data_IF_736319555288
#
_entry.id   IF_736319555288
#
_cell.length_a   1.000
_cell.length_b   1.000
_cell.length_c   1.000
_cell.angle_alpha   90.00
_cell.angle_beta   90.00
_cell.angle_gamma   90.00
#
_symmetry.space_group_name_H-M   'P 1'
#
loop_
_entity.id
_entity.type
_entity.pdbx_description
1 polymer ?
#
# COMPACT_ATOMS: atom_id res chain seq x y z
N UNK A 1 -10.46 18.60 8.31
CA UNK A 1 -11.71 18.09 7.87
C UNK A 1 -12.40 18.84 6.96
N UNK A 2 -11.96 20.07 6.32
CA UNK A 2 -12.87 21.20 5.84
C UNK A 2 -13.41 20.46 4.35
N UNK A 3 -12.63 19.72 3.99
CA UNK A 3 -12.92 19.16 2.17
C UNK A 3 -13.88 18.21 2.44
N UNK A 4 -14.50 17.50 3.74
CA UNK A 4 -16.51 17.29 3.78
C UNK A 4 -16.98 17.88 4.04
N UNK A 5 -16.81 19.05 4.60
CA UNK A 5 -18.27 20.20 5.20
C UNK A 5 -18.87 20.60 3.88
N UNK A 6 -18.25 20.83 2.58
CA UNK A 6 -18.74 20.98 1.17
C UNK A 6 -19.98 19.57 1.19
N UNK A 7 -19.84 18.48 1.49
CA UNK A 7 -20.76 17.15 1.41
C UNK A 7 -21.82 17.17 2.71
N UNK A 8 -21.40 17.14 3.66
CA UNK A 8 -22.45 17.57 4.90
C UNK A 8 -23.24 18.68 4.80
N UNK A 9 -22.55 19.39 4.17
CA UNK A 9 -23.85 20.52 3.23
C UNK A 9 -24.88 20.72 2.27
N UNK A 10 -24.55 19.27 2.05
CA UNK A 10 -25.67 19.00 0.19
C UNK A 10 -24.50 18.65 -0.95
N UNK A 11 -23.48 19.72 -0.62
CA UNK A 11 -23.00 19.20 -2.10
C UNK A 11 -22.40 17.88 -2.53
N UNK A 12 -22.97 17.57 -3.78
CA UNK A 12 -22.37 16.06 -4.27
C UNK A 12 -21.20 16.60 -5.73
N UNK A 13 -21.23 17.89 -6.05
CA UNK A 13 -20.40 18.02 -7.50
C UNK A 13 -18.85 18.33 -7.02
N UNK A 14 -18.45 17.44 -7.71
CA UNK A 14 -16.47 17.27 -7.09
C UNK A 14 -15.92 18.53 -7.95
N UNK A 15 -16.35 19.47 -8.47
CA UNK A 15 -16.05 20.62 -8.90
C UNK A 15 -16.08 21.67 -7.81
N UNK A 16 -17.15 21.84 -6.98
CA UNK A 16 -17.48 22.69 -6.18
C UNK A 16 -16.83 22.12 -4.45
N UNK A 17 -16.21 20.85 -3.95
CA UNK A 17 -15.52 20.31 -2.94
C UNK A 17 -14.02 21.11 -2.37
N UNK A 18 -14.12 21.38 -2.12
CA UNK A 18 -12.48 22.09 -1.51
C UNK A 18 -12.36 22.16 0.20
N UNK A 19 -11.32 22.35 0.15
CA UNK A 19 -10.74 22.99 2.01
C UNK A 19 -10.08 23.62 1.72
N UNK A 20 -9.23 24.24 2.45
CA UNK A 20 -8.13 24.89 2.68
C UNK A 20 -6.75 25.01 2.42
N UNK A 21 -6.50 23.19 1.66
CA UNK A 21 -5.53 22.85 1.32
C UNK A 21 -6.04 22.27 -0.03
N UNK A 22 -6.78 22.58 -0.74
CA UNK A 22 -7.31 22.39 -2.25
C UNK A 22 -8.43 22.12 -2.60
N UNK A 23 -8.88 21.23 -3.61
CA UNK A 23 -9.65 20.59 -3.97
C UNK A 23 -9.59 19.41 -3.77
N UNK A 24 -11.10 18.70 -3.30
CA UNK A 24 -10.79 17.60 -2.83
C UNK A 24 -10.58 16.97 -3.83
N UNK A 25 -9.73 15.65 -3.54
CA UNK A 25 -8.72 14.67 -4.53
C UNK A 25 -9.07 13.16 -4.48
N UNK A 26 -9.92 13.13 -3.21
CA UNK A 26 -10.13 11.22 -2.80
C UNK A 26 -11.46 10.66 -3.41
N UNK A 27 -11.56 9.37 -3.45
CA UNK A 27 -12.73 8.63 -3.94
C UNK A 27 -13.66 8.81 -2.80
N UNK A 28 -14.74 8.28 -2.76
CA UNK A 28 -16.17 8.47 -1.83
C UNK A 28 -15.85 7.77 -0.84
N UNK A 29 -14.98 6.78 -0.80
CA UNK A 29 -14.84 6.23 0.67
C UNK A 29 -13.72 7.45 1.94
N UNK A 30 -12.96 7.42 1.45
CA UNK A 30 -12.36 9.32 1.97
C UNK A 30 -13.25 10.24 2.37
N UNK A 31 -14.28 10.72 1.91
CA UNK A 31 -15.45 11.57 2.37
C UNK A 31 -16.23 10.75 3.39
N UNK A 32 -16.62 9.73 2.92
CA UNK A 32 -17.79 8.82 4.22
C UNK A 32 -16.74 8.53 5.36
N UNK A 33 -15.66 8.09 5.37
CA UNK A 33 -14.78 7.83 6.94
C UNK A 33 -14.41 9.58 7.48
N UNK A 34 -14.30 10.43 6.36
CA UNK A 34 -14.20 11.48 6.88
C UNK A 34 -15.27 12.40 7.96
N UNK A 35 -16.45 11.86 7.24
CA UNK A 35 -17.80 12.73 7.78
C UNK A 35 -18.04 12.01 9.29
N UNK A 36 -17.84 10.37 9.30
CA UNK A 36 -18.25 10.34 10.48
C UNK A 36 -17.05 10.87 11.59
N UNK A 37 -15.56 10.86 11.24
CA UNK A 37 -15.09 11.20 12.17
C UNK A 37 -15.49 12.72 12.22
N UNK A 38 -15.83 13.75 11.24
CA UNK A 38 -16.31 15.12 11.20
C UNK A 38 -17.33 14.94 12.25
N UNK A 39 -18.49 14.34 12.36
CA UNK A 39 -19.12 14.47 13.41
C UNK A 39 -18.75 14.19 14.92
N UNK A 40 -17.67 12.89 14.64
CA UNK A 40 -17.50 12.26 15.88
C UNK A 40 -16.45 13.31 16.83
N UNK A 41 -15.87 14.21 16.40
CA UNK A 41 -14.95 14.88 16.76
C UNK A 41 -15.42 16.37 16.76
N UNK A 42 -16.93 17.19 17.27
CA UNK A 42 -17.61 18.50 17.27
C UNK A 42 -17.12 19.01 15.96
N UNK A 43 -17.36 18.32 14.82
CA UNK A 43 -17.22 19.10 13.45
C UNK A 43 -15.89 19.44 13.02
N UNK A 44 -14.72 18.38 14.06
CA UNK A 44 -13.14 18.26 13.53
C UNK A 44 -12.80 19.62 14.63
N UNK A 45 -13.49 20.30 15.36
CA UNK A 45 -13.10 21.56 16.58
C UNK A 45 -12.23 20.26 18.07
N UNK A 46 -12.60 19.58 18.31
CA UNK A 46 -12.11 18.30 18.84
C UNK A 46 -10.63 17.37 18.50
N UNK A 47 -9.61 18.16 18.09
CA UNK A 47 -8.27 17.35 17.86
C UNK A 47 -7.76 16.30 19.32
N UNK A 48 -8.44 16.26 20.13
CA UNK A 48 -7.77 15.24 20.88
C UNK A 48 -8.53 14.10 21.09
N UNK A 49 -9.83 13.87 20.31
CA UNK A 49 -10.78 12.75 20.12
C UNK A 49 -10.48 12.10 18.76
N UNK A 50 -9.92 13.24 17.52
CA UNK A 50 -9.84 12.62 17.11
C UNK A 50 -8.14 12.13 16.77
N UNK A 51 -7.31 12.28 17.26
CA UNK A 51 -6.03 11.96 18.20
C UNK A 51 -6.32 10.20 18.75
N UNK A 52 -7.30 9.92 19.93
CA UNK A 52 -7.41 8.79 20.26
C UNK A 52 -7.84 7.71 19.49
N UNK A 53 -8.79 8.24 18.20
CA UNK A 53 -9.10 6.94 17.16
C UNK A 53 -8.27 7.11 16.43
N UNK A 54 -7.18 7.97 15.87
CA UNK A 54 -6.06 7.64 15.16
C UNK A 54 -5.21 6.96 16.02
N UNK A 55 -4.47 7.20 17.00
CA UNK A 55 -4.35 5.97 17.97
C UNK A 55 -4.77 4.54 18.12
N UNK A 56 -6.17 4.76 18.10
CA UNK A 56 -6.43 3.05 17.56
C UNK A 56 -6.32 2.82 16.43
N UNK A 57 -6.15 3.31 15.44
CA UNK A 57 -6.01 2.66 13.95
C UNK A 57 -4.82 2.58 13.64
N UNK A 58 -3.64 2.98 14.30
CA UNK A 58 -2.25 2.98 14.60
C UNK A 58 -2.12 1.25 14.92
N UNK A 59 -2.99 1.00 16.81
CA UNK A 59 -2.86 -0.11 17.34
C UNK A 59 -3.51 -1.12 16.29
N UNK A 60 -4.24 -0.92 15.83
CA UNK A 60 -4.64 -2.44 14.91
C UNK A 60 -4.07 -2.02 13.26
N UNK A 61 -3.86 -1.39 13.23
CA UNK A 61 -3.26 -1.55 11.77
C UNK A 61 -1.37 -2.55 12.42
N UNK A 62 -0.94 -1.96 13.60
CA UNK A 62 0.62 -2.25 13.85
C UNK A 62 -0.25 -4.03 14.25
N UNK A 63 -1.39 -4.07 15.07
CA UNK A 63 -1.53 -5.69 15.08
C UNK A 63 -1.72 -6.42 14.13
N UNK A 64 -2.21 -5.78 13.00
CA UNK A 64 -1.95 -6.88 11.44
C UNK A 64 -1.31 -7.04 10.64
N UNK A 65 -0.27 -5.65 11.03
CA UNK A 65 1.35 -6.03 9.91
C UNK A 65 2.34 -7.10 11.30
N UNK A 66 2.31 -7.01 12.60
CA UNK A 66 2.57 -8.28 13.59
C UNK A 66 2.17 -9.76 12.96
N UNK A 67 1.08 -9.64 12.75
CA UNK A 67 0.10 -10.72 12.13
C UNK A 67 0.90 -10.95 11.03
N UNK A 68 0.83 -10.48 9.89
CA UNK A 68 1.70 -11.17 9.01
C UNK A 68 2.72 -11.17 9.19
N UNK A 69 3.84 -10.69 9.76
CA UNK A 69 4.98 -11.11 10.06
C UNK A 69 5.57 -12.45 10.55
N UNK A 70 4.27 -12.59 11.82
CA UNK A 70 4.08 -13.86 12.55
C UNK A 70 3.86 -15.14 11.33
N UNK A 71 2.58 -14.88 10.68
CA UNK A 71 2.68 -15.68 9.67
C UNK A 71 3.31 -16.34 8.37
N UNK A 72 4.15 -15.16 8.59
CA UNK A 72 5.68 -15.32 7.33
C UNK A 72 6.66 -15.41 8.02
N UNK A 73 7.25 -15.88 9.13
CA UNK A 73 8.25 -16.25 10.43
C UNK A 73 9.35 -15.14 9.35
N UNK A 74 9.22 -14.96 9.01
CA UNK A 74 10.71 -14.32 7.82
C UNK A 74 11.26 -13.09 8.55
N UNK A 75 10.48 -11.83 8.98
CA UNK A 75 11.55 -10.64 9.97
C UNK A 75 11.52 -11.34 11.38
N UNK A 76 13.04 -11.19 11.87
CA UNK A 76 13.17 -11.22 13.50
C UNK A 76 12.71 -10.71 13.97
N UNK A 77 12.16 -10.71 15.72
CA UNK A 77 11.04 -10.42 16.46
C UNK A 77 11.71 -8.92 16.90
N UNK A 78 13.44 -8.98 16.70
CA UNK A 78 13.81 -7.37 17.62
C UNK A 78 13.76 -6.13 16.67
N UNK A 79 13.75 -6.61 14.98
CA UNK A 79 13.30 -5.47 13.76
C UNK A 79 12.09 -5.24 14.40
N UNK A 80 11.38 -6.16 13.93
CA UNK A 80 9.87 -5.60 14.79
C UNK A 80 9.71 -4.27 15.93
N UNK A 81 10.34 -4.51 17.14
CA UNK A 81 10.41 -3.62 18.33
C UNK A 81 11.42 -2.44 17.75
N UNK A 82 12.34 -2.70 16.53
CA UNK A 82 12.73 -1.42 16.41
C UNK A 82 12.00 -0.34 15.34
N UNK A 83 11.43 -1.08 14.48
CA UNK A 83 10.12 -0.68 13.36
C UNK A 83 8.93 0.34 13.70
N UNK A 84 8.84 -0.71 15.72
CA UNK A 84 7.98 -0.60 15.99
C UNK A 84 7.82 1.56 16.77
N UNK A 85 9.30 1.10 17.16
CA UNK A 85 9.84 2.43 18.47
C UNK A 85 10.29 3.48 17.66
N UNK A 86 11.06 3.61 16.40
CA UNK A 86 11.97 4.12 16.02
C UNK A 86 11.69 5.16 15.09
N UNK A 87 10.04 4.60 14.83
CA UNK A 87 9.99 5.83 12.99
C UNK A 87 9.02 7.26 13.40
N UNK A 88 9.84 8.11 14.64
CA UNK A 88 9.23 9.21 14.93
C UNK A 88 8.07 10.08 13.66
N UNK A 89 8.25 9.58 12.26
CA UNK A 89 7.70 10.34 11.24
C UNK A 89 6.08 9.33 11.14
N UNK A 90 6.50 8.20 11.17
CA UNK A 90 4.90 7.21 11.04
C UNK A 90 4.26 7.74 12.29
N UNK A 91 4.61 7.92 13.32
CA UNK A 91 3.30 8.22 14.42
C UNK A 91 3.44 9.66 14.37
N UNK A 92 3.85 10.62 14.66
CA UNK A 92 3.41 11.73 13.68
C UNK A 92 2.61 11.74 12.48
N UNK A 93 2.92 10.95 11.62
CA UNK A 93 1.85 11.16 10.55
C UNK A 93 -0.08 10.23 10.93
N UNK A 94 -0.13 9.59 11.95
CA UNK A 94 -1.55 8.90 12.77
C UNK A 94 -1.71 9.98 13.76
N UNK A 95 -1.01 10.86 15.08
CA UNK A 95 -1.20 11.01 15.76
C UNK A 95 -1.47 12.39 16.10
N UNK A 96 -0.54 13.33 15.00
CA UNK A 96 -0.46 14.49 15.14
C UNK A 96 -0.86 15.35 13.53
N UNK A 97 -0.69 14.31 12.60
CA UNK A 97 -1.02 14.88 11.29
C UNK A 97 -2.59 14.79 10.92
N UNK A 98 -2.58 13.16 11.39
CA UNK A 98 -4.13 12.73 10.82
C UNK A 98 -5.09 12.60 9.39
N UNK A 99 -3.61 11.99 8.84
CA UNK A 99 -3.77 12.13 7.10
C UNK A 99 -4.69 10.57 6.72
N UNK A 100 -5.44 11.01 5.31
CA UNK A 100 -6.00 9.58 4.98
C UNK A 100 -5.29 8.23 4.72
N UNK A 101 -3.61 8.62 4.11
CA UNK A 101 -2.45 7.49 4.43
C UNK A 101 -3.35 6.58 5.25
N UNK A 102 -2.97 6.87 6.31
CA UNK A 102 -2.82 5.32 7.61
C UNK A 102 -4.16 4.59 7.12
N UNK A 103 -4.94 5.07 7.21
CA UNK A 103 -7.07 4.75 6.83
C UNK A 103 -6.31 3.72 6.04
N UNK A 104 -6.21 4.42 4.52
CA UNK A 104 -5.91 3.60 3.53
C UNK A 104 -5.21 2.61 4.15
N UNK A 105 -3.91 2.74 4.52
CA UNK A 105 -2.96 1.28 4.33
C UNK A 105 -3.95 0.59 5.62
N UNK A 106 -4.23 0.78 6.69
CA UNK A 106 -5.01 -0.13 7.67
C UNK A 106 -5.99 -0.64 7.06
N UNK A 107 -7.07 -0.53 6.10
CA UNK A 107 -7.90 -1.27 5.25
C UNK A 107 -7.37 -2.04 4.58
N UNK A 108 -6.43 -1.72 3.62
CA UNK A 108 -5.40 -2.33 2.70
C UNK A 108 -4.33 -3.84 3.93
N UNK A 109 -4.04 -3.22 5.14
CA UNK A 109 -3.86 -4.41 5.75
C UNK A 109 -5.04 -5.69 6.55
N UNK A 110 -6.09 -5.16 6.43
CA UNK A 110 -7.22 -6.00 7.18
C UNK A 110 -7.53 -6.70 6.00
N UNK A 111 -7.53 -6.11 4.16
CA UNK A 111 -7.54 -7.24 2.82
C UNK A 111 -6.49 -8.22 2.53
N UNK A 112 -5.04 -7.78 3.01
CA UNK A 112 -4.21 -9.00 3.22
C UNK A 112 -4.07 -10.26 3.81
N UNK A 113 -4.51 -9.51 5.39
CA UNK A 113 -4.72 -10.53 6.40
C UNK A 113 -5.93 -11.59 5.94
N UNK A 114 -7.18 -11.08 5.30
CA UNK A 114 -8.26 -11.61 4.50
C UNK A 114 -7.97 -12.80 3.90
N UNK A 115 -6.83 -12.29 2.78
CA UNK A 115 -6.17 -12.98 2.00
C UNK A 115 -5.66 -14.15 2.25
N UNK A 116 -4.30 -13.82 3.48
CA UNK A 116 -4.06 -15.15 3.80
C UNK A 116 -4.95 -15.86 4.07
N UNK A 117 -6.03 -15.48 5.00
CA UNK A 117 -6.92 -16.56 5.87
C UNK A 117 -7.97 -16.87 4.11
N UNK A 118 -7.46 -17.15 3.28
CA UNK A 118 -8.51 -17.39 2.12
C UNK A 118 -9.91 -17.00 2.31
N UNK A 119 -10.27 -15.76 3.01
CA UNK A 119 -11.61 -14.99 2.89
C UNK A 119 -11.13 -14.03 1.71
N UNK A 120 -10.85 -15.16 0.23
CA UNK A 120 -11.46 -14.26 -0.63
C UNK A 120 -12.27 -12.40 -1.10
N UNK A 121 -13.45 -13.05 -1.14
CA UNK A 121 -14.29 -11.93 -1.49
C UNK A 121 -14.36 -11.03 -0.25
N UNK A 122 -14.08 -11.03 1.08
CA UNK A 122 -13.99 -10.27 1.92
C UNK A 122 -12.71 -9.56 1.73
N UNK A 123 -11.48 -10.34 1.34
CA UNK A 123 -10.40 -9.96 1.16
C UNK A 123 -11.01 -8.32 -0.24
N UNK A 124 -11.14 -8.51 -1.03
CA UNK A 124 -11.65 -7.69 -2.10
C UNK A 124 -11.99 -6.41 -1.81
N UNK A 125 -13.25 -6.81 -0.85
CA UNK A 125 -14.14 -5.80 -0.43
C UNK A 125 -13.34 -4.56 0.59
N UNK A 126 -12.35 -5.40 1.06
CA UNK A 126 -11.64 -4.50 2.03
C UNK A 126 -10.76 -3.77 1.29
N UNK A 127 -9.64 -4.44 0.32
CA UNK A 127 -9.29 -4.13 -0.88
C UNK A 127 -9.94 -2.91 -1.26
N UNK A 128 -10.94 -2.81 -2.17
CA UNK A 128 -11.67 -1.72 -2.49
C UNK A 128 -11.65 -0.20 -1.64
N UNK A 129 -12.49 -0.95 -0.47
CA UNK A 129 -12.66 -0.23 0.38
C UNK A 129 -11.51 0.45 0.71
N UNK A 130 -10.06 0.13 0.74
CA UNK A 130 -8.52 0.98 1.03
C UNK A 130 -8.45 1.69 -0.30
N UNK A 131 -9.09 1.21 -1.72
CA UNK A 131 -8.50 2.40 -2.90
C UNK A 131 -9.55 3.35 -2.96
N UNK A 132 -10.80 3.11 -2.22
CA UNK A 132 -11.74 4.41 -2.28
C UNK A 132 -11.38 5.57 -1.58
N UNK A 133 -10.41 5.32 -0.41
CA UNK A 133 -9.92 5.94 0.39
C UNK A 133 -8.69 6.91 -0.46
N UNK A 134 -7.85 5.71 -0.84
CA UNK A 134 -6.55 6.35 -1.91
C UNK A 134 -5.96 5.59 -2.64
N UNK A 135 -5.74 6.29 -3.86
CA UNK A 135 -5.41 5.97 -4.87
C UNK A 135 -4.21 4.87 -4.64
N UNK A 136 -3.40 5.02 -3.92
CA UNK A 136 -1.96 4.09 -3.50
C UNK A 136 -2.23 3.12 -3.84
N UNK A 137 -3.34 2.67 -3.04
CA UNK A 137 -3.76 1.20 -3.12
C UNK A 137 -3.00 -0.14 -4.28
N UNK A 138 -3.85 1.05 -5.61
CA UNK A 138 -3.26 0.05 -6.80
C UNK A 138 -1.75 0.02 -7.22
N UNK A 139 -0.85 0.66 -6.28
CA UNK A 139 -0.13 -0.25 -6.23
C UNK A 139 0.30 -2.01 -6.74
N UNK A 140 -0.75 -2.31 -5.62
CA UNK A 140 -0.60 -3.73 -5.35
C UNK A 140 -1.64 -4.18 -6.15
N UNK A 141 -1.90 -3.63 -7.39
CA UNK A 141 -3.61 -4.38 -8.27
C UNK A 141 -2.59 -5.35 -9.40
N UNK A 142 -1.44 -4.81 -9.71
CA UNK A 142 -1.37 -6.20 -10.54
C UNK A 142 -0.97 -7.35 -10.18
N UNK A 143 -0.17 -7.80 -9.10
CA UNK A 143 -0.01 -8.72 -8.33
C UNK A 143 -1.17 -9.63 -7.71
N UNK A 144 -2.04 -8.66 -7.28
CA UNK A 144 -3.51 -9.28 -7.19
C UNK A 144 -4.40 -9.77 -7.97
N UNK A 145 -4.08 -9.15 -8.61
CA UNK A 145 -4.94 -9.68 -10.37
C UNK A 145 -4.46 -11.24 -10.42
N UNK A 146 -2.78 -11.39 -10.58
CA UNK A 146 -1.92 -12.56 -10.84
C UNK A 146 -2.64 -13.70 -9.62
N UNK A 147 -2.86 -13.09 -8.27
CA UNK A 147 -2.97 -14.26 -7.52
C UNK A 147 -4.80 -14.36 -7.23
N UNK A 148 -5.34 -14.00 -8.03
CA UNK A 148 -6.46 -14.22 -8.23
C UNK A 148 -6.82 -14.97 -9.23
N UNK A 149 -5.95 -14.74 -10.87
CA UNK A 149 -6.08 -15.54 -11.61
C UNK A 149 -5.51 -17.10 -11.00
N UNK A 150 -4.25 -17.61 -10.16
CA UNK A 150 -3.35 -17.88 -10.04
C UNK A 150 -4.58 -19.26 -8.93
N UNK A 151 -4.87 -18.65 -7.97
CA UNK A 151 -5.31 -18.99 -6.90
C UNK A 151 -6.97 -19.15 -6.89
N UNK A 152 -7.78 -18.70 -7.95
CA UNK A 152 -9.34 -19.03 -7.75
C UNK A 152 -9.42 -19.33 -9.46
N UNK A 153 -9.00 -19.31 -10.40
CA UNK A 153 -8.95 -18.99 -11.87
C UNK A 153 -9.95 -18.06 -12.18
N UNK A 154 -10.03 -18.06 -13.38
CA UNK A 154 -10.38 -17.17 -14.43
C UNK A 154 -11.85 -16.32 -13.85
N UNK A 155 -12.89 -17.48 -13.17
CA UNK A 155 -14.27 -17.18 -12.80
C UNK A 155 -14.23 -16.67 -11.70
N UNK A 156 -13.61 -17.17 -10.32
CA UNK A 156 -13.27 -16.66 -9.41
C UNK A 156 -12.24 -15.16 -9.25
N UNK A 157 -11.34 -14.89 -10.14
CA UNK A 157 -10.60 -13.41 -10.49
C UNK A 157 -12.18 -12.71 -11.08
N UNK A 158 -13.04 -13.22 -11.94
CA UNK A 158 -14.02 -12.14 -12.51
C UNK A 158 -14.98 -11.64 -11.03
N UNK A 159 -15.50 -12.78 -10.06
CA UNK A 159 -16.14 -12.35 -9.33
C UNK A 159 -15.65 -11.76 -8.42
N UNK A 160 -14.27 -11.72 -8.05
CA UNK A 160 -13.70 -10.52 -7.54
C UNK A 160 -13.46 -8.99 -7.92
N UNK A 161 -13.12 -8.89 -9.20
CA UNK A 161 -13.17 -8.01 -9.54
C UNK A 161 -14.39 -7.33 -10.17
N UNK A 162 -15.64 -7.92 -9.93
CA UNK A 162 -17.05 -7.60 -9.79
C UNK A 162 -17.31 -6.85 -8.45
N UNK A 163 -16.58 -7.81 -7.64
CA UNK A 163 -16.99 -7.19 -5.95
C UNK A 163 -16.54 -5.86 -5.79
N UNK A 164 -15.01 -5.84 -6.14
CA UNK A 164 -14.41 -4.66 -6.57
C UNK A 164 -14.58 -3.38 -7.20
N UNK A 165 -15.48 -3.55 -8.04
CA UNK A 165 -16.39 -2.81 -9.09
C UNK A 165 -17.53 -1.78 -8.70
N UNK A 166 -18.53 -3.01 -8.09
CA UNK A 166 -19.34 -2.67 -7.33
C UNK A 166 -19.35 -1.79 -6.05
N UNK A 167 -18.21 -2.30 -4.97
CA UNK A 167 -17.89 -1.62 -4.57
C UNK A 167 -17.55 0.00 -4.56
N UNK A 168 -16.68 0.55 -5.59
CA UNK A 168 -16.43 1.91 -6.22
C UNK A 168 -17.75 2.57 -6.69
N UNK A 169 -18.77 2.04 -7.21
CA UNK A 169 -19.84 2.23 -7.89
C UNK A 169 -21.25 2.71 -7.33
N UNK A 170 -21.14 1.61 -5.37
CA UNK A 170 -22.04 2.14 -4.63
C UNK A 170 -21.28 3.18 -4.02
N UNK A 171 -20.21 3.31 -3.49
CA UNK A 171 -19.84 4.77 -2.93
C UNK A 171 -19.94 5.77 -4.17
N UNK A 172 -19.27 5.80 -4.93
CA UNK A 172 -19.26 6.53 -5.95
C UNK A 172 -20.73 7.15 -6.22
N UNK A 173 -21.46 6.56 -6.10
CA UNK A 173 -23.38 6.37 -6.88
C UNK A 173 -23.77 7.62 -6.57
N UNK A 174 -23.55 8.64 -5.28
CA UNK A 174 -24.36 9.90 -5.40
C UNK A 174 -23.35 11.18 -6.14
N UNK A 175 -22.47 11.26 -6.23
CA UNK A 175 -21.55 11.87 -6.88
C UNK A 175 -21.37 11.84 -8.24
N UNK A 176 -21.49 10.55 -8.63
CA UNK A 176 -21.53 9.83 -10.32
C UNK A 176 -23.36 10.32 -10.83
N UNK A 177 -23.87 10.63 -9.71
CA UNK A 177 -25.24 10.76 -10.29
C UNK A 177 -25.50 12.52 -10.40
N UNK A 178 -24.58 13.21 -9.70
CA UNK A 178 -24.48 14.59 -9.82
C UNK A 178 -24.00 15.14 -11.33
N UNK A 179 -22.27 14.56 -10.84
CA UNK A 179 -21.87 14.82 -12.17
C UNK A 179 -20.50 13.76 -12.49
N UNK A 180 -20.21 12.54 -13.20
CA UNK A 180 -19.91 11.72 -13.33
C UNK A 180 -18.52 12.02 -13.95
N UNK A 181 -18.29 12.94 -14.67
CA UNK A 181 -16.86 13.51 -15.02
C UNK A 181 -15.89 14.59 -14.03
N UNK A 182 -16.99 14.60 -13.57
CA UNK A 182 -16.27 15.54 -12.36
C UNK A 182 -15.70 14.72 -11.58
N UNK A 183 -16.55 13.41 -10.76
CA UNK A 183 -16.28 12.56 -9.73
C UNK A 183 -14.77 11.53 -9.99
N UNK A 184 -14.87 11.06 -11.69
CA UNK A 184 -13.87 10.13 -12.37
C UNK A 184 -12.60 11.19 -12.12
N UNK A 185 -12.88 12.58 -12.36
CA UNK A 185 -11.20 13.36 -12.98
C UNK A 185 -10.81 13.68 -11.20
N UNK A 186 -11.94 13.72 -10.72
CA UNK A 186 -11.52 14.29 -9.11
C UNK A 186 -10.71 13.14 -8.38
N UNK A 187 -11.27 12.46 -8.06
CA UNK A 187 -11.70 11.47 -6.85
C UNK A 187 -10.27 10.77 -7.02
N UNK A 188 -9.67 10.62 -8.59
CA UNK A 188 -8.22 9.93 -8.72
C UNK A 188 -6.98 11.03 -8.88
N UNK A 189 -7.48 12.09 -9.62
CA UNK A 189 -6.84 13.05 -10.27
C UNK A 189 -5.39 12.67 -10.35
N UNK A 190 -5.08 11.76 -11.73
CA UNK A 190 -3.95 11.14 -12.04
C UNK A 190 -2.97 12.33 -12.98
N UNK A 191 -3.53 13.17 -13.17
CA UNK A 191 -3.01 14.61 -13.73
C UNK A 191 -1.73 15.41 -12.58
N UNK A 192 -2.83 15.16 -11.40
CA UNK A 192 -1.67 16.33 -10.27
C UNK A 192 -0.52 16.28 -10.23
N UNK A 193 -0.12 17.20 -10.35
CA UNK A 193 1.16 17.59 -10.48
C UNK A 193 1.52 18.60 -8.64
N UNK A 194 2.38 17.33 -7.84
CA UNK A 194 2.58 18.04 -6.62
C UNK A 194 3.61 19.33 -6.65
N UNK A 195 3.64 20.02 -5.55
CA UNK A 195 4.74 21.04 -5.32
C UNK A 195 6.28 20.42 -5.09
N UNK A 196 7.17 20.61 -5.80
CA UNK A 196 8.46 20.45 -5.96
C UNK A 196 9.17 20.49 -4.53
N UNK A 197 8.76 21.14 -3.97
CA UNK A 197 9.13 21.36 -2.33
C UNK A 197 9.07 20.92 -1.73
N UNK A 198 7.99 19.92 -1.50
CA UNK A 198 7.51 18.65 -0.67
C UNK A 198 8.11 17.49 -1.74
N UNK A 199 9.01 16.94 -2.43
CA UNK A 199 9.43 16.49 -2.89
C UNK A 199 10.15 15.35 -2.13
N UNK A 200 11.01 14.31 -1.65
CA UNK A 200 11.49 13.85 -0.94
C UNK A 200 12.46 13.12 -2.05
N UNK A 201 11.70 11.98 -3.19
CA UNK A 201 12.64 11.56 -3.62
C UNK A 201 13.07 12.04 -4.95
N UNK A 202 12.92 12.88 -5.37
CA UNK A 202 13.50 13.64 -6.44
C UNK A 202 14.23 14.70 -6.71
N UNK A 203 14.62 15.75 -5.29
CA UNK A 203 15.02 16.67 -5.01
C UNK A 203 16.26 17.08 -5.66
N UNK A 204 16.99 15.75 -6.62
CA UNK A 204 18.51 16.71 -7.03
C UNK A 204 18.30 16.64 -8.34
N UNK A 205 16.84 16.68 -8.84
CA UNK A 205 16.34 16.70 -9.99
C UNK A 205 16.19 18.89 -10.34
N UNK A 206 16.46 19.61 -11.30
CA UNK A 206 15.71 20.58 -11.00
C UNK A 206 14.41 20.62 -11.56
N UNK A 207 13.74 21.65 -10.76
CA UNK A 207 12.17 21.34 -11.02
C UNK A 207 11.20 21.35 -12.26
N UNK A 208 12.51 21.86 -12.84
CA UNK A 208 11.04 21.92 -14.55
C UNK A 208 11.72 20.98 -14.93
N UNK A 209 12.71 19.89 -14.73
CA UNK A 209 12.62 18.26 -15.17
C UNK A 209 11.54 17.16 -14.58
N UNK A 210 11.24 17.61 -13.15
CA UNK A 210 10.53 17.22 -12.56
C UNK A 210 8.88 17.51 -12.86
N UNK A 211 8.35 18.63 -13.57
CA UNK A 211 7.27 19.11 -13.66
C UNK A 211 6.88 18.38 -15.21
N UNK A 212 8.32 18.50 -16.05
CA UNK A 212 8.24 17.71 -17.44
C UNK A 212 7.28 16.39 -17.45
N UNK A 213 6.44 16.35 -18.96
CA UNK A 213 5.29 15.40 -19.02
C UNK A 213 6.10 13.84 -19.54
N UNK A 214 7.56 14.47 -20.44
CA UNK A 214 8.43 13.63 -21.08
C UNK A 214 8.96 12.75 -19.53
N UNK A 215 9.29 13.08 -18.57
CA UNK A 215 9.86 12.21 -17.29
C UNK A 215 8.66 11.68 -16.45
N UNK A 216 7.46 12.58 -16.26
CA UNK A 216 6.36 11.76 -15.91
C UNK A 216 6.14 10.10 -16.79
N UNK A 217 5.90 10.08 -18.21
CA UNK A 217 5.90 9.07 -18.66
C UNK A 217 6.81 8.37 -19.20
N UNK A 218 8.07 8.58 -18.62
CA UNK A 218 8.97 7.85 -18.47
C UNK A 218 9.61 6.79 -17.41
N UNK A 219 8.78 7.69 -16.29
CA UNK A 219 8.87 7.03 -14.95
C UNK A 219 7.25 6.14 -15.11
N UNK A 220 6.39 6.02 -15.80
CA UNK A 220 5.47 4.74 -16.32
C UNK A 220 5.89 4.19 -17.04
N UNK A 221 6.56 3.59 -18.31
CA UNK A 221 7.51 3.00 -18.83
C UNK A 221 8.24 2.37 -17.67
N UNK A 222 8.98 2.68 -17.17
CA UNK A 222 10.49 2.51 -15.98
C UNK A 222 9.81 1.63 -14.75
N UNK A 223 8.23 1.66 -14.68
CA UNK A 223 7.31 1.31 -13.74
C UNK A 223 6.74 0.24 -14.10
N UNK A 224 6.32 -0.12 -15.52
CA UNK A 224 5.77 -1.11 -16.13
C UNK A 224 7.24 -2.45 -16.73
N UNK A 225 8.10 -1.80 -16.96
CA UNK A 225 9.12 -2.38 -17.67
C UNK A 225 10.08 -3.09 -15.89
N UNK A 226 9.96 -2.63 -14.67
CA UNK A 226 10.18 -3.60 -13.38
C UNK A 226 9.09 -4.08 -13.40
N UNK A 227 8.06 -4.25 -13.51
CA UNK A 227 6.88 -5.11 -13.25
C UNK A 227 7.35 -5.94 -14.34
N UNK A 228 6.79 -6.21 -15.18
CA UNK A 228 7.50 -7.34 -16.16
C UNK A 228 8.66 -7.74 -15.90
N UNK A 229 9.82 -7.17 -15.41
CA UNK A 229 10.89 -8.38 -14.82
C UNK A 229 10.15 -8.72 -13.31
N UNK A 230 9.81 -8.42 -12.63
CA UNK A 230 9.57 -9.56 -11.61
C UNK A 230 8.43 -10.17 -12.02
N UNK A 231 7.40 -10.26 -13.07
CA UNK A 231 6.73 -10.96 -13.67
C UNK A 231 6.67 -12.40 -13.76
N UNK A 232 7.35 -12.80 -14.03
CA UNK A 232 8.16 -14.11 -14.08
C UNK A 232 8.27 -14.98 -13.07
N UNK A 233 9.30 -14.35 -11.94
CA UNK A 233 8.93 -14.44 -10.66
C UNK A 233 7.49 -14.16 -9.50
N UNK A 234 6.94 -13.44 -9.77
CA UNK A 234 6.04 -13.20 -9.14
C UNK A 234 4.60 -14.48 -9.40
N UNK A 235 4.73 -14.51 -10.67
CA UNK A 235 4.26 -15.97 -11.49
C UNK A 235 4.07 -17.17 -10.60
N UNK A 236 5.33 -17.08 -10.27
CA UNK A 236 6.35 -18.34 -9.87
C UNK A 236 5.60 -19.01 -8.54
N UNK A 237 5.98 -17.61 -7.79
CA UNK A 237 5.56 -17.74 -6.29
C UNK A 237 3.84 -17.76 -6.26
N UNK A 238 2.88 -16.73 -7.22
CA UNK A 238 1.71 -17.27 -6.47
C UNK A 238 1.03 -18.93 -7.08
N UNK A 239 1.99 -19.20 -8.03
CA UNK A 239 1.61 -20.52 -8.53
C UNK A 239 1.76 -21.37 -7.41
N UNK A 240 3.10 -21.11 -6.89
CA UNK A 240 3.49 -22.13 -5.71
C UNK A 240 3.02 -22.37 -4.42
N UNK A 241 2.33 -21.03 -4.27
CA UNK A 241 1.33 -20.43 -3.33
C UNK A 241 -0.09 -20.97 -3.29
N UNK A 242 -0.59 -20.80 -4.81
CA UNK A 242 -1.60 -21.89 -4.82
C UNK A 242 -2.13 -23.36 -4.58
N UNK A 243 -1.24 -24.19 -4.90
CA UNK A 243 -0.79 -25.23 -4.93
C UNK A 243 -0.25 -25.94 -3.63
N UNK A 244 0.67 -24.89 -2.87
CA UNK A 244 0.47 -25.49 -0.99
C UNK A 244 -0.93 -25.31 -0.46
N UNK A 245 -1.88 -24.06 -1.22
CA UNK A 245 -2.73 -23.15 -0.32
C UNK A 245 -4.00 -25.05 -0.64
N UNK A 246 -3.98 -25.59 -1.86
CA UNK A 246 -4.77 -26.71 -2.18
C UNK A 246 -4.37 -27.74 -1.71
N UNK A 247 -3.18 -28.37 -1.34
CA UNK A 247 -2.69 -29.42 -0.44
C UNK A 247 -3.07 -29.38 0.60
N UNK A 248 -2.92 -28.27 1.64
CA UNK A 248 -3.09 -27.60 2.69
C UNK A 248 -4.37 -28.08 2.97
N UNK A 249 -5.35 -27.41 2.31
CA UNK A 249 -6.73 -28.00 2.20
C UNK A 249 -7.69 -29.19 2.01
N UNK A 250 -6.68 -29.90 1.02
CA UNK A 250 -6.96 -31.89 0.93
C UNK A 250 -6.61 -32.41 2.40
N UNK A 251 -5.09 -32.08 2.97
CA UNK A 251 -4.98 -32.69 4.17
C UNK A 251 -5.29 -32.28 5.41
N UNK A 252 -6.05 -30.65 5.64
CA UNK A 252 -7.16 -30.56 6.70
C UNK A 252 -8.34 -30.97 6.54
N UNK A 253 -8.90 -31.50 5.12
CA UNK A 253 -9.79 -32.35 5.03
C UNK A 253 -9.76 -33.92 5.70
N UNK A 254 -8.67 -34.52 5.37
CA UNK A 254 -8.23 -36.00 6.01
C UNK A 254 -8.26 -35.66 7.54
N UNK A 255 -7.38 -34.82 7.63
CA UNK A 255 -6.99 -34.79 9.51
C UNK A 255 -8.62 -34.30 10.02
N UNK A 256 -9.27 -34.39 9.53
CA UNK A 256 -11.11 -34.23 10.30
C UNK A 256 -10.94 -34.74 11.96
N UNK A 257 -10.25 -34.76 12.69
CA UNK A 257 -10.03 -35.02 13.82
C UNK A 257 -8.69 -34.73 14.68
N UNK A 258 -7.46 -34.57 13.81
CA UNK A 258 -6.12 -34.47 14.82
C UNK A 258 -6.38 -33.06 14.78
N UNK A 259 -5.64 -32.32 16.13
CA UNK A 259 -5.65 -30.62 16.71
C UNK A 259 -3.75 -30.33 15.96
N UNK A 260 -3.96 -30.78 14.23
CA UNK A 260 -2.62 -30.64 14.15
C UNK A 260 -2.38 -29.35 13.15
N UNK A 261 -1.47 -28.17 13.82
CA UNK A 261 -1.70 -27.36 12.56
C UNK A 261 -0.97 -27.26 11.66
N UNK A 262 -1.00 -27.37 10.39
CA UNK A 262 -0.57 -27.31 9.36
C UNK A 262 0.41 -25.63 9.16
N UNK A 263 2.01 -25.54 9.42
CA UNK A 263 2.62 -24.09 9.54
C UNK A 263 2.22 -23.92 7.65
N UNK A 264 1.48 -22.84 7.25
CA UNK A 264 1.65 -22.28 6.21
C UNK A 264 2.40 -21.28 6.05
N UNK A 265 3.69 -20.92 7.06
CA UNK A 265 4.72 -19.44 7.00
C UNK A 265 4.82 -19.75 5.79
N UNK A 266 5.69 -20.89 5.19
CA UNK A 266 6.35 -20.59 3.46
C UNK A 266 5.05 -20.16 2.54
N UNK A 267 4.07 -20.53 2.75
CA UNK A 267 2.95 -20.70 1.63
C UNK A 267 2.60 -18.72 1.81
N UNK A 268 2.25 -18.03 3.06
CA UNK A 268 2.17 -16.66 3.72
C UNK A 268 3.55 -15.84 2.89
N UNK A 269 4.26 -16.43 3.07
CA UNK A 269 5.81 -16.08 1.87
C UNK A 269 5.64 -15.40 0.54
N UNK A 270 5.44 -16.35 -0.07
CA UNK A 270 4.99 -16.82 -1.78
C UNK A 270 3.83 -15.40 -2.45
N UNK A 271 2.92 -15.40 -1.21
CA UNK A 271 2.11 -14.48 -1.88
C UNK A 271 1.83 -12.87 -1.75
N UNK A 272 2.85 -12.82 0.26
CA UNK A 272 3.39 -11.78 0.33
C UNK A 272 4.65 -10.81 -0.55
N UNK A 273 5.28 -11.38 -0.87
CA UNK A 273 6.73 -11.17 -1.16
C UNK A 273 6.39 -10.06 -2.69
N UNK A 274 5.94 -11.26 -3.73
CA UNK A 274 5.26 -10.47 -5.38
C UNK A 274 4.90 -9.04 -4.53
N UNK A 275 3.43 -9.08 -3.78
CA UNK A 275 2.47 -8.16 -3.42
C UNK A 275 3.25 -6.78 -3.03
N UNK A 276 4.01 -6.87 -2.30
CA UNK A 276 5.09 -5.92 -1.47
C UNK A 276 6.17 -5.59 -2.38
N UNK A 277 6.21 -6.37 -3.56
CA UNK A 277 7.71 -6.07 -4.27
C UNK A 277 6.99 -5.05 -5.29
N UNK A 278 5.67 -5.37 -6.03
CA UNK A 278 4.97 -4.55 -7.04
C UNK A 278 5.16 -3.02 -6.24
N UNK A 279 4.21 -2.99 -4.64
CA UNK A 279 4.07 -1.74 -4.43
C UNK A 279 5.01 -0.65 -4.05
N UNK A 280 6.84 -1.41 -3.64
CA UNK A 280 8.09 -0.74 -3.65
C UNK A 280 8.25 -0.41 -5.01
N UNK A 281 7.94 -1.19 -6.47
CA UNK A 281 8.58 -0.81 -7.66
C UNK A 281 7.57 0.80 -7.68
N UNK A 282 6.13 0.78 -7.57
CA UNK A 282 5.19 1.80 -7.75
C UNK A 282 5.89 2.59 -6.99
N UNK A 283 6.25 2.70 -6.01
CA UNK A 283 6.78 4.11 -4.78
C UNK A 283 8.23 4.68 -5.75
N UNK A 284 9.35 3.27 -6.21
CA UNK A 284 10.38 3.91 -6.55
C UNK A 284 10.39 4.52 -7.71
N UNK A 285 9.37 4.59 -8.59
CA UNK A 285 9.07 5.24 -9.94
C UNK A 285 7.84 6.04 -9.64
N UNK A 286 7.46 6.51 -8.46
CA UNK A 286 6.15 7.82 -8.14
C UNK A 286 7.23 9.15 -8.60
N UNK A 287 6.75 9.70 -9.02
CA UNK A 287 7.04 11.12 -9.73
C UNK A 287 7.37 12.06 -8.84
N UNK A 288 6.34 12.02 -7.37
CA UNK A 288 6.19 12.87 -6.38
C UNK A 288 6.28 11.84 -5.22
N UNK A 289 7.18 11.67 -4.09
CA UNK A 289 6.65 11.25 -2.71
C UNK A 289 6.60 12.24 -1.48
N UNK A 290 5.49 12.92 -1.05
CA UNK A 290 5.37 13.72 -0.21
C UNK A 290 5.78 13.04 1.45
N UNK A 291 6.39 13.49 2.26
CA UNK A 291 6.07 12.76 3.72
C UNK A 291 5.55 12.12 3.82
N UNK A 292 3.54 12.09 3.94
CA UNK A 292 2.74 11.21 4.29
C UNK A 292 2.84 9.92 3.68
N UNK A 293 3.80 10.12 2.43
CA UNK A 293 2.94 8.33 1.68
C UNK A 293 4.71 7.12 2.34
N UNK A 294 5.45 8.24 2.88
CA UNK A 294 6.49 7.15 4.28
C UNK A 294 5.29 5.95 4.45
N UNK A 295 4.41 6.21 4.97
CA UNK A 295 3.32 4.92 5.22
C UNK A 295 3.13 3.84 4.27
N UNK A 296 2.78 4.37 3.07
CA UNK A 296 2.63 3.16 1.75
C UNK A 296 3.88 2.51 1.87
N UNK A 297 4.60 2.49 2.45
CA UNK A 297 5.57 1.02 2.49
C UNK A 297 6.66 0.85 3.47
N UNK A 298 6.16 1.98 4.11
CA UNK A 298 6.82 1.69 5.82
C UNK A 298 7.09 0.57 6.40
N UNK A 299 5.66 -0.21 6.57
CA UNK A 299 5.58 -1.54 6.96
C UNK A 299 5.75 -3.01 6.40
N UNK A 300 6.34 -2.56 5.08
CA UNK A 300 6.66 -3.38 3.96
C UNK A 300 8.09 -3.77 4.39
N UNK A 301 9.06 -2.66 4.56
CA UNK A 301 10.13 -2.33 4.31
C UNK A 301 11.17 -3.57 5.49
N UNK A 302 10.96 -3.72 6.14
CA UNK A 302 11.23 -4.88 7.31
C UNK A 302 11.45 -6.24 6.07
N UNK A 303 10.10 -6.45 5.66
CA UNK A 303 9.83 -7.92 5.05
C UNK A 303 10.19 -7.81 3.76
N UNK A 304 10.82 -6.88 3.16
CA UNK A 304 11.27 -6.81 2.29
C UNK A 304 12.88 -6.80 2.23
N UNK A 305 13.39 -6.19 3.23
CA UNK A 305 14.98 -6.26 3.43
C UNK A 305 15.17 -7.46 4.12
N UNK A 306 14.79 -8.44 4.79
CA UNK A 306 14.78 -9.84 5.11
C UNK A 306 14.72 -10.90 3.92
N UNK A 307 13.79 -10.48 2.85
CA UNK A 307 13.62 -11.35 1.83
C UNK A 307 15.30 -11.09 0.26
N UNK A 308 15.72 -10.42 0.88
CA UNK A 308 17.14 -9.66 -0.12
C UNK A 308 18.37 -10.76 0.95
N UNK A 309 19.67 -11.09 -0.15
CA UNK A 309 20.68 -12.20 0.27
C UNK A 309 21.37 -11.12 1.20
N UNK A 310 21.44 -9.75 1.30
CA UNK A 310 22.47 -9.03 2.53
C UNK A 310 22.35 -9.79 3.88
N UNK A 311 23.71 -9.42 4.47
CA UNK A 311 23.94 -9.37 5.73
C UNK A 311 23.47 -8.21 6.83
N UNK A 312 23.10 -9.00 7.94
CA UNK A 312 22.10 -7.98 8.76
C UNK A 312 22.44 -6.41 9.23
N UNK A 313 23.65 -6.18 8.62
CA UNK A 313 24.21 -4.85 9.29
C UNK A 313 23.91 -4.24 7.75
N UNK A 314 24.18 -4.80 6.73
CA UNK A 314 23.31 -4.18 5.29
C UNK A 314 21.90 -3.57 5.66
N UNK A 315 21.17 -4.74 5.99
CA UNK A 315 19.42 -4.26 5.82
C UNK A 315 19.56 -3.45 6.91
N UNK A 316 19.84 -3.45 8.40
CA UNK A 316 19.58 -2.23 9.05
C UNK A 316 20.15 -1.30 9.00
N UNK A 317 21.51 -1.22 7.97
CA UNK A 317 22.11 0.71 7.48
C UNK A 317 20.79 0.88 6.13
N UNK A 318 20.24 0.25 5.37
CA UNK A 318 19.50 0.47 4.33
C UNK A 318 18.28 0.79 5.25
N UNK A 319 17.53 0.21 6.21
CA UNK A 319 16.39 1.01 6.78
C UNK A 319 16.86 2.05 7.42
N UNK A 320 17.68 2.19 8.13
CA UNK A 320 18.71 3.40 8.53
C UNK A 320 18.38 4.70 8.15
N UNK A 321 19.21 4.19 6.73
CA UNK A 321 19.23 5.42 5.79
C UNK A 321 17.87 5.68 4.77
N UNK A 322 16.88 4.72 4.56
CA UNK A 322 15.36 5.34 4.71
C UNK A 322 14.67 6.44 5.39
N UNK A 323 14.98 5.64 6.85
CA UNK A 323 14.31 6.52 7.72
C UNK A 323 15.04 7.46 7.32
N UNK A 324 16.41 7.87 7.61
CA UNK A 324 17.01 9.07 7.77
C UNK A 324 16.37 10.21 6.56
N UNK A 325 16.47 9.61 5.14
CA UNK A 325 15.63 10.20 4.05
C UNK A 325 14.28 10.40 4.36
N UNK A 326 13.65 9.84 5.03
CA UNK A 326 12.07 10.47 5.28
C UNK A 326 12.21 11.47 6.41
N UNK A 327 13.17 11.21 7.16
CA UNK A 327 13.26 12.43 7.83
C UNK A 327 13.79 13.87 8.20
N UNK A 328 14.35 13.39 6.91
CA UNK A 328 15.34 15.59 6.43
C UNK A 328 14.42 16.03 5.53
N UNK A 329 13.99 17.24 6.64
CA UNK A 329 12.95 18.15 6.15
C UNK A 329 13.56 19.80 6.01
N UNK A 330 13.59 20.34 4.96
CA UNK A 330 13.23 19.97 3.56
C UNK A 330 14.42 19.28 3.29
N UNK A 331 13.77 18.22 2.23
CA UNK A 331 14.93 17.27 1.55
C UNK A 331 16.10 18.09 1.22
N UNK A 332 17.25 17.70 1.17
CA UNK A 332 18.16 17.44 -0.04
C UNK A 332 18.80 16.62 -0.94
N UNK A 333 20.20 17.51 -1.90
CA UNK A 333 20.07 16.56 -2.82
C UNK A 333 20.53 15.01 -2.14
N UNK A 334 21.69 15.24 -0.75
CA UNK A 334 22.07 13.66 -0.93
C UNK A 334 21.11 12.98 -0.26
N UNK A 335 19.88 13.00 0.43
CA UNK A 335 18.67 12.27 1.21
C UNK A 335 18.37 11.74 -0.24
N UNK A 336 17.86 12.68 -1.24
CA UNK A 336 16.77 12.13 -2.28
C UNK A 336 17.71 11.49 -2.96
N UNK A 337 19.35 11.36 -3.04
CA UNK A 337 19.97 10.69 -3.95
C UNK A 337 20.01 9.13 -3.55
N UNK A 338 19.97 9.45 -2.08
CA UNK A 338 20.75 8.18 -1.45
C UNK A 338 19.35 7.21 -0.97
N UNK A 339 18.15 8.08 -1.02
CA UNK A 339 16.84 7.33 -1.27
C UNK A 339 16.47 6.04 -2.54
N UNK A 340 16.88 7.10 -3.75
CA UNK A 340 17.16 6.16 -5.06
C UNK A 340 18.08 4.77 -4.83
N UNK A 341 19.20 5.14 -4.02
CA UNK A 341 20.54 4.10 -4.26
C UNK A 341 19.86 2.52 -2.93
N UNK A 342 19.07 3.66 -2.35
CA UNK A 342 18.19 2.40 -1.33
C UNK A 342 16.98 1.31 -1.75
N UNK A 343 16.32 2.62 -2.47
CA UNK A 343 15.08 1.56 -3.52
C UNK A 343 16.25 0.75 -4.38
N UNK A 344 16.85 0.99 -5.10
CA UNK A 344 17.89 0.67 -6.24
C UNK A 344 18.44 -1.09 -5.65
N UNK A 345 18.86 -0.97 -4.52
CA UNK A 345 19.58 -1.79 -3.63
C UNK A 345 18.84 -2.80 -3.38
N UNK A 346 17.31 -2.19 -2.45
CA UNK A 346 16.47 -3.20 -2.27
C UNK A 346 15.89 -4.06 -3.56
N UNK A 347 15.38 -3.30 -4.37
CA UNK A 347 15.24 -4.26 -5.67
C UNK A 347 16.17 -5.19 -6.30
N UNK A 348 17.49 -4.49 -6.26
CA UNK A 348 18.55 -5.34 -7.07
C UNK A 348 18.35 -6.82 -5.99
N UNK A 349 18.63 -6.61 -4.67
CA UNK A 349 18.23 -7.65 -3.61
C UNK A 349 17.40 -8.66 -3.78
N UNK A 350 16.33 -8.03 -4.03
CA UNK A 350 14.58 -8.99 -4.99
C UNK A 350 15.32 -9.58 -5.88
N UNK A 351 16.12 -8.92 -6.68
CA UNK A 351 15.94 -9.53 -7.94
C UNK A 351 17.03 -10.56 -7.80
N UNK A 352 18.15 -10.63 -7.01
CA UNK A 352 18.92 -11.64 -7.13
C UNK A 352 18.62 -12.70 -5.95
N UNK A 353 17.04 -12.24 -5.17
CA UNK A 353 17.22 -13.54 -4.06
C UNK A 353 15.80 -14.22 -5.18
N UNK A 354 15.65 -13.96 -6.17
CA UNK A 354 14.12 -14.31 -6.38
C UNK A 354 14.43 -16.14 -6.56
N UNK A 355 13.01 -16.46 -6.59
CA UNK A 355 12.88 -18.00 -6.48
C UNK A 355 12.86 -18.36 -8.70
N UNK A 356 13.60 -19.02 -8.50
CA UNK A 356 13.89 -19.28 -9.88
C UNK A 356 12.71 -20.46 -10.25
N UNK A 357 12.01 -20.83 -11.50
CA UNK A 357 11.54 -21.58 -11.63
C UNK A 357 12.62 -22.12 -12.57
N UNK A 358 11.92 -23.58 -12.33
CA UNK A 358 13.34 -24.99 -12.27
C UNK A 358 14.18 -25.01 -13.98
N UNK A 359 14.27 -23.58 -14.76
CA UNK A 359 14.81 -23.84 -16.32
C UNK A 359 16.77 -23.02 -15.80
N UNK A 360 17.12 -23.04 -14.81
CA UNK A 360 18.47 -22.59 -14.92
C UNK A 360 19.46 -23.36 -14.15
N UNK A 361 19.15 -24.77 -14.17
CA UNK A 361 20.04 -25.36 -13.46
C UNK A 361 20.75 -25.93 -14.27
N UNK A 362 21.21 -25.44 -15.37
CA UNK A 362 22.67 -25.62 -16.67
C UNK A 362 23.29 -25.20 -16.55
#
# INVERSE_FOLDING_TARGET
MQEVEGVVNGTLDYTHLKGDTGPLVYPAGFVYIFTVLYYLTNQGQNIRVAQYIFAGFYIVLLSLVLRIYSKTNKVPPYVIILACCTSYRIHSIFVLRLFNDPVAMLLFYVAVNLFLDGKWSLGSLFYSLAVSVKMNILLFAPVLLLAYLTSLGLKGALIQLTICAFTQLILGLPFLLSNPIAYLKGSFNLGRIFLYEWTVNWRFLPEEVFINQYFHLGLLVLHLALLACFYSSALHCLCSYATLKQISEKVKRQLKGKKEKVDMGAAAQLFILPLFTANLVGVACSRSLHYQFYVWYFHTLPYLMWSTPYSNIARLCLLGVIEFCWNTFPSTLVSSAALHICHGALLYGLWKNKPLGKGRQQ
#
